data_IF_754001103624
#
_entry.id   IF_754001103624
#
_cell.length_a   1.000
_cell.length_b   1.000
_cell.length_c   1.000
_cell.angle_alpha   90.00
_cell.angle_beta   90.00
_cell.angle_gamma   90.00
#
_symmetry.space_group_name_H-M   'P 1'
#
loop_
_entity.id
_entity.type
_entity.pdbx_description
1 polymer ?
#
# COMPACT_ATOMS: atom_id res chain seq x y z
N UNK A 1 -0.27 14.35 -3.27
CA UNK A 1 0.06 15.63 -3.56
C UNK A 1 1.13 15.92 -5.11
N UNK A 2 1.92 14.76 -5.58
CA UNK A 2 2.20 15.02 -6.78
C UNK A 2 1.51 14.50 -8.19
N UNK A 3 0.62 13.91 -7.72
CA UNK A 3 -0.20 13.50 -8.63
C UNK A 3 -1.32 14.82 -8.92
N UNK A 4 -1.61 16.04 -7.74
CA UNK A 4 -2.59 17.13 -7.66
C UNK A 4 -3.96 16.45 -7.31
N UNK A 5 -3.76 15.15 -6.77
CA UNK A 5 -5.51 14.68 -6.46
C UNK A 5 -6.19 15.31 -5.05
N UNK A 6 -7.53 15.68 -5.52
CA UNK A 6 -8.42 15.72 -4.18
C UNK A 6 -8.09 15.29 -2.98
N UNK A 7 -7.97 15.60 -1.75
CA UNK A 7 -7.98 15.04 -0.38
C UNK A 7 -9.51 14.60 -0.03
N UNK A 8 -10.48 15.13 -0.93
CA UNK A 8 -12.39 14.62 -0.46
C UNK A 8 -12.85 13.80 -1.21
N UNK A 9 -13.38 12.89 -0.64
CA UNK A 9 -13.87 13.11 0.90
C UNK A 9 -13.35 12.67 2.11
N UNK A 10 -12.30 11.77 1.80
CA UNK A 10 -10.90 11.39 3.02
C UNK A 10 -9.71 11.33 2.06
N UNK A 11 -8.31 11.59 2.68
CA UNK A 11 -7.01 11.23 2.25
C UNK A 11 -6.81 9.74 2.00
N UNK A 12 -6.93 9.59 0.40
CA UNK A 12 -6.20 8.50 0.20
C UNK A 12 -7.26 7.44 -0.39
N UNK A 13 -8.77 8.55 -0.66
CA UNK A 13 -10.07 7.56 -1.30
C UNK A 13 -9.54 8.05 -2.84
N UNK A 14 -9.27 8.59 -3.35
CA UNK A 14 -9.26 9.07 -4.94
C UNK A 14 -7.92 8.32 -5.23
N UNK A 15 -6.55 8.19 -4.01
CA UNK A 15 -5.68 7.23 -4.82
C UNK A 15 -6.27 5.47 -4.36
N UNK A 16 -7.25 5.31 -4.07
CA UNK A 16 -7.71 3.71 -4.20
C UNK A 16 -8.86 3.83 -5.13
N UNK A 17 -9.46 4.94 -5.80
CA UNK A 17 -10.56 5.16 -6.73
C UNK A 17 -9.72 5.03 -8.36
N UNK A 18 -8.28 5.76 -7.92
CA UNK A 18 -7.55 5.48 -8.91
C UNK A 18 -6.91 4.47 -9.62
N UNK A 19 -6.16 4.09 -8.45
CA UNK A 19 -5.55 2.21 -8.97
C UNK A 19 -6.29 0.88 -8.83
N UNK A 20 -7.40 1.51 -8.64
CA UNK A 20 -8.56 0.21 -9.33
C UNK A 20 -8.45 0.63 -10.54
N UNK A 21 -8.14 1.03 -11.62
CA UNK A 21 -7.88 1.11 -12.89
C UNK A 21 -6.46 1.21 -13.41
N UNK A 22 -5.47 1.25 -12.55
CA UNK A 22 -4.11 0.72 -12.87
C UNK A 22 -4.16 -0.45 -13.45
N UNK A 23 -2.83 -0.61 -14.66
CA UNK A 23 -3.00 -1.73 -15.36
C UNK A 23 -1.23 -2.54 -15.08
N UNK A 24 -0.56 -1.47 -15.03
CA UNK A 24 0.89 -1.27 -15.23
C UNK A 24 2.02 -1.14 -14.11
N UNK A 25 1.80 -1.85 -13.45
CA UNK A 25 2.99 -2.41 -12.39
C UNK A 25 4.58 -1.25 -12.00
N UNK A 26 4.66 -0.61 -11.74
CA UNK A 26 6.03 0.17 -11.66
C UNK A 26 6.58 -0.36 -10.39
N UNK A 27 7.93 -1.05 -10.61
CA UNK A 27 8.34 -0.94 -9.44
C UNK A 27 9.22 -0.23 -8.50
N UNK A 28 8.62 0.42 -7.04
CA UNK A 28 9.09 1.11 -6.11
C UNK A 28 9.82 0.27 -5.16
N UNK A 29 10.73 1.58 -4.43
CA UNK A 29 11.35 0.99 -3.42
C UNK A 29 10.58 0.18 -2.29
N UNK A 30 11.62 -0.84 -2.37
CA UNK A 30 10.54 -1.65 -0.84
C UNK A 30 11.46 -1.59 0.43
N UNK A 31 10.86 -0.96 1.07
CA UNK A 31 11.78 -0.45 2.51
C UNK A 31 11.25 -0.97 3.96
N UNK A 32 11.76 -2.28 3.70
CA UNK A 32 11.05 -3.32 5.36
C UNK A 32 12.63 -3.58 6.00
N UNK A 33 12.77 -2.94 7.17
CA UNK A 33 13.72 -3.29 8.50
C UNK A 33 13.32 -4.36 9.39
N UNK A 34 13.17 -5.64 9.27
CA UNK A 34 12.82 -6.65 10.53
C UNK A 34 11.24 -6.49 10.34
N UNK A 35 10.90 -5.74 11.42
CA UNK A 35 9.10 -5.40 11.32
C UNK A 35 9.13 -3.91 11.60
N UNK A 36 10.18 -2.79 11.01
CA UNK A 36 9.80 -1.61 10.96
C UNK A 36 9.71 -1.25 8.92
N UNK A 37 9.25 -0.14 9.06
CA UNK A 37 8.75 0.59 7.54
C UNK A 37 8.79 1.82 7.22
N UNK A 38 9.70 1.87 6.18
CA UNK A 38 10.15 3.66 6.09
C UNK A 38 9.21 3.91 4.68
N UNK A 39 8.35 4.66 4.91
CA UNK A 39 7.48 5.88 3.55
C UNK A 39 8.62 6.97 3.02
N UNK A 40 9.11 7.66 3.78
CA UNK A 40 9.75 8.75 3.58
C UNK A 40 10.78 8.73 2.14
N UNK A 41 11.41 7.17 1.98
CA UNK A 41 12.23 7.16 1.13
C UNK A 41 11.41 6.93 0.06
N UNK A 42 10.13 6.54 0.06
CA UNK A 42 9.56 6.20 -1.39
C UNK A 42 8.74 7.49 -1.95
N UNK A 43 8.03 8.30 -0.64
CA UNK A 43 7.66 9.54 -1.26
C UNK A 43 8.83 10.38 -2.22
N UNK A 44 10.10 10.62 -1.71
CA UNK A 44 11.07 11.26 -2.24
C UNK A 44 10.93 10.39 -3.38
N UNK A 45 11.72 9.31 -3.81
CA UNK A 45 11.67 8.45 -5.27
C UNK A 45 10.39 8.70 -5.72
N UNK A 46 9.48 8.67 -5.19
CA UNK A 46 7.99 9.38 -6.25
C UNK A 46 8.02 10.41 -6.91
N UNK A 47 8.22 11.69 -6.13
CA UNK A 47 8.34 13.22 -6.17
C UNK A 47 8.94 13.15 -7.38
N UNK A 48 10.52 12.74 -7.20
CA UNK A 48 11.29 12.86 -8.23
C UNK A 48 11.30 11.91 -9.35
N UNK A 49 10.28 10.71 -9.31
CA UNK A 49 10.43 9.82 -10.77
C UNK A 49 8.97 9.56 -11.74
N UNK A 50 8.39 10.33 -10.95
CA UNK A 50 6.70 10.10 -11.53
C UNK A 50 6.77 11.12 -12.81
N UNK A 51 7.86 12.17 -13.32
CA UNK A 51 7.59 13.27 -14.22
C UNK A 51 8.02 12.62 -15.25
N UNK A 52 9.11 11.18 -14.62
CA UNK A 52 9.92 10.75 -15.60
C UNK A 52 8.83 9.78 -16.57
N UNK A 53 8.32 8.86 -15.20
CA UNK A 53 7.39 7.88 -15.62
C UNK A 53 5.73 8.10 -16.34
N UNK A 54 5.31 8.91 -16.44
CA UNK A 54 4.36 9.93 -16.96
C UNK A 54 4.77 9.98 -18.17
N UNK A 55 5.97 10.74 -18.48
CA UNK A 55 6.31 10.75 -19.75
C UNK A 55 7.04 8.97 -20.73
N UNK A 56 7.29 8.28 -19.82
CA UNK A 56 7.40 6.66 -20.67
C UNK A 56 5.99 5.87 -20.93
N UNK A 57 4.97 7.10 -20.66
CA UNK A 57 3.67 6.04 -20.92
C UNK A 57 2.72 5.50 -19.63
N UNK A 58 3.75 5.52 -18.34
CA UNK A 58 2.91 5.25 -17.57
C UNK A 58 2.02 6.24 -16.74
N UNK A 59 0.12 6.05 -16.41
CA UNK A 59 -0.46 6.86 -16.19
C UNK A 59 -0.59 7.19 -14.71
N UNK A 60 -1.80 8.34 -14.36
CA UNK A 60 -2.00 8.41 -12.81
C UNK A 60 -2.49 7.05 -12.13
N UNK A 61 -3.14 6.17 -12.59
CA UNK A 61 -4.08 5.15 -12.44
C UNK A 61 -2.83 3.75 -12.09
N UNK A 62 -2.01 3.52 -12.96
CA UNK A 62 -1.14 2.71 -12.86
C UNK A 62 0.04 3.10 -11.80
N UNK A 63 0.25 4.06 -11.31
CA UNK A 63 1.20 5.06 -10.55
C UNK A 63 0.42 4.31 -8.73
N UNK A 64 -0.62 5.25 -9.13
CA UNK A 64 -1.77 5.10 -7.58
C UNK A 64 -1.82 3.12 -7.10
N UNK A 65 -2.04 2.59 -8.58
CA UNK A 65 -2.03 0.91 -8.28
C UNK A 65 -0.78 0.27 -7.83
N UNK A 66 0.78 0.82 -8.67
CA UNK A 66 1.76 0.54 -8.16
C UNK A 66 2.39 0.92 -6.27
N UNK A 67 2.27 2.08 -5.93
CA UNK A 67 2.08 2.56 -4.66
C UNK A 67 1.06 1.86 -3.84
N UNK A 68 -0.26 1.74 -4.24
CA UNK A 68 -0.97 0.78 -3.33
C UNK A 68 -0.45 -0.61 -3.28
N UNK A 69 -0.07 -1.61 -3.89
CA UNK A 69 0.61 -2.50 -3.96
C UNK A 69 1.80 -2.66 -2.93
N UNK A 70 2.85 -1.55 -3.33
CA UNK A 70 3.91 -2.17 -2.80
C UNK A 70 3.93 -1.35 -1.56
N UNK A 71 2.98 -0.27 -0.77
CA UNK A 71 2.71 -0.11 0.34
C UNK A 71 2.39 -0.88 1.25
N UNK A 72 1.24 -1.67 0.23
CA UNK A 72 0.66 -2.54 1.35
C UNK A 72 0.99 -3.78 1.79
N UNK A 73 2.03 -4.43 0.84
CA UNK A 73 2.93 -5.61 0.60
C UNK A 73 3.62 -5.24 2.05
N UNK A 74 3.68 -4.27 2.03
CA UNK A 74 5.03 -3.90 3.16
C UNK A 74 4.37 -4.16 4.31
N UNK A 75 3.44 -3.10 4.39
CA UNK A 75 2.55 -3.31 5.45
C UNK A 75 2.12 -5.24 6.21
N UNK A 76 1.76 -5.88 5.38
CA UNK A 76 1.47 -7.21 5.38
C UNK A 76 2.49 -7.74 5.70
N UNK A 77 3.81 -7.62 5.29
CA UNK A 77 4.64 -8.74 5.27
C UNK A 77 5.10 -7.83 7.15
N UNK A 78 5.72 -7.18 7.16
CA UNK A 78 5.61 -6.36 8.81
C UNK A 78 4.66 -6.86 9.92
N UNK A 79 3.33 -6.96 9.53
CA UNK A 79 2.02 -7.09 10.61
C UNK A 79 2.25 -9.07 10.70
N UNK A 80 2.64 -10.14 9.08
CA UNK A 80 2.51 -11.38 9.55
C UNK A 80 3.65 -11.89 9.89
N UNK A 81 5.18 -10.93 10.07
CA UNK A 81 6.24 -11.37 10.94
C UNK A 81 5.97 -10.97 12.48
N UNK A 82 5.60 -10.01 12.80
CA UNK A 82 4.59 -9.75 14.23
C UNK A 82 3.51 -10.35 15.02
N UNK A 83 2.83 -10.80 13.42
CA UNK A 83 1.63 -11.81 13.90
C UNK A 83 2.62 -13.43 14.65
N UNK A 84 3.42 -14.14 13.60
CA UNK A 84 4.25 -15.30 13.74
C UNK A 84 5.01 -14.89 15.26
N UNK A 85 5.41 -13.64 15.52
CA UNK A 85 6.33 -13.42 16.78
C UNK A 85 5.36 -13.48 17.96
N UNK A 86 4.70 -13.24 18.08
CA UNK A 86 3.68 -12.70 19.59
C UNK A 86 2.83 -13.88 19.32
N UNK A 87 2.95 -14.46 18.59
CA UNK A 87 1.80 -16.10 18.86
C UNK A 87 0.58 -15.80 18.98
N UNK A 88 0.46 -14.78 18.01
CA UNK A 88 -1.37 -14.36 17.73
C UNK A 88 -2.22 -15.13 16.68
N UNK A 89 -3.06 -15.20 16.96
CA UNK A 89 -4.22 -15.78 15.51
C UNK A 89 -5.14 -14.66 15.41
N UNK A 90 -4.72 -13.75 15.46
CA UNK A 90 -5.88 -12.75 15.48
C UNK A 90 -5.27 -11.06 14.98
N UNK A 91 -5.51 -10.24 13.81
CA UNK A 91 -5.22 -9.24 13.58
C UNK A 91 -6.36 -7.80 13.27
N UNK A 92 -6.18 -6.89 13.82
CA UNK A 92 -7.48 -5.85 14.17
C UNK A 92 -6.71 -4.74 12.89
N UNK A 93 -7.21 -4.13 12.19
CA UNK A 93 -6.70 -2.95 11.44
C UNK A 93 -7.43 -1.90 12.07
N UNK A 94 -6.74 -0.65 12.08
CA UNK A 94 -7.80 0.51 12.39
C UNK A 94 -6.59 1.69 12.13
N UNK A 95 -7.42 3.13 12.29
CA UNK A 95 -6.97 4.30 11.53
C UNK A 95 -7.81 4.14 10.61
N UNK A 96 -7.70 5.68 9.83
CA UNK A 96 -8.46 5.41 8.71
C UNK A 96 -7.97 5.27 7.36
N UNK A 97 -6.96 4.61 7.45
CA UNK A 97 -6.28 3.94 6.30
C UNK A 97 -6.95 2.46 5.81
N UNK A 98 -7.18 1.93 7.17
CA UNK A 98 -7.82 0.58 7.53
C UNK A 98 -8.98 0.66 6.57
N UNK A 99 -9.80 1.94 6.23
CA UNK A 99 -10.79 1.40 5.23
C UNK A 99 -10.21 1.23 3.70
N UNK A 100 -9.65 1.33 3.46
CA UNK A 100 -9.41 1.20 2.02
C UNK A 100 -9.31 -0.62 1.71
N UNK A 101 -9.88 -0.99 0.75
CA UNK A 101 -10.92 -2.17 0.56
C UNK A 101 -9.46 -3.01 0.43
N UNK A 102 -8.31 -2.99 -0.55
CA UNK A 102 -7.00 -3.42 -1.05
C UNK A 102 -6.21 -3.70 0.03
N UNK A 103 -6.10 -2.79 0.78
CA UNK A 103 -5.51 -3.25 2.39
C UNK A 103 -5.82 -4.16 2.79
N UNK A 104 -7.73 -4.47 3.21
CA UNK A 104 -7.84 -5.26 3.58
C UNK A 104 -7.68 -6.70 2.93
N UNK A 105 -8.03 -6.32 1.65
CA UNK A 105 -8.16 -8.15 1.22
C UNK A 105 -6.82 -8.66 1.40
N UNK A 106 -6.04 -7.63 1.26
CA UNK A 106 -4.14 -8.55 1.02
C UNK A 106 -4.44 -8.78 2.60
N UNK A 107 -4.27 -8.35 3.35
CA UNK A 107 -4.60 -8.73 5.29
C UNK A 107 -4.94 -9.77 5.28
N UNK A 108 -6.39 -9.98 4.73
CA UNK A 108 -7.36 -10.97 4.93
C UNK A 108 -6.95 -11.74 4.35
N UNK A 109 -6.29 -12.25 2.99
CA UNK A 109 -5.76 -13.36 2.77
C UNK A 109 -4.14 -14.00 2.84
N UNK A 110 -3.09 -13.06 3.67
CA UNK A 110 -2.53 -13.10 4.73
C UNK A 110 -2.84 -13.62 5.60
N UNK A 111 -4.22 -13.77 6.38
CA UNK A 111 -4.24 -14.40 7.84
C UNK A 111 -5.33 -16.02 7.36
N UNK A 112 -5.99 -15.51 6.18
CA UNK A 112 -6.24 -16.89 5.72
C UNK A 112 -5.54 -17.90 5.45
N UNK A 113 -4.46 -17.38 5.28
CA UNK A 113 -3.29 -18.58 5.20
C UNK A 113 -2.28 -18.60 6.31
N UNK A 114 -2.58 -18.03 7.13
CA UNK A 114 -1.58 -18.10 8.29
C UNK A 114 -2.90 -18.89 9.47
N UNK A 115 -4.21 -19.01 8.82
CA UNK A 115 -5.33 -19.35 10.06
C UNK A 115 -5.36 -18.67 10.84
N UNK A 116 -5.45 -17.70 10.71
CA UNK A 116 -5.55 -16.22 11.51
C UNK A 116 -7.05 -15.56 11.52
N UNK A 117 -7.71 -14.72 12.10
CA UNK A 117 -9.01 -13.94 11.90
C UNK A 117 -8.48 -12.37 11.67
N UNK A 118 -8.72 -11.98 10.27
CA UNK A 118 -9.17 -10.72 10.39
C UNK A 118 -10.31 -9.59 11.18
N UNK A 119 -9.98 -8.60 11.78
CA UNK A 119 -11.07 -8.07 12.13
C UNK A 119 -10.83 -6.60 11.65
#
# INVERSE_FOLDING_TARGET
RVLKLSNAPSPGYNIEQLAKNGNKYVPLPYCVKGMDVSFSGILTYIEERVPKLLSEGYTPEDLCFSLQETLFAMLVETTERALAHCNSEEVLIVGGVGCNERLQEMMGQMCEERGAKLF
#
